data_IF_223566199939
#
_entry.id   IF_223566199939
#
_cell.length_a   1.000
_cell.length_b   1.000
_cell.length_c   1.000
_cell.angle_alpha   90.00
_cell.angle_beta   90.00
_cell.angle_gamma   90.00
#
_symmetry.space_group_name_H-M   'P 1'
#
loop_
_entity.id
_entity.type
_entity.pdbx_description
1 polymer ?
#
# COMPACT_ATOMS: atom_id res chain seq x y z
N UNK A 1 -5.09 1.47 -2.00
CA UNK A 1 -5.47 0.46 -2.98
C UNK A 1 -4.48 0.07 -3.99
N UNK A 2 -3.76 -1.71 -4.13
CA UNK A 2 -3.44 -1.73 -4.82
C UNK A 2 -3.32 -1.24 -6.14
N UNK A 3 -1.88 -0.69 -6.79
CA UNK A 3 -2.34 -0.08 -8.39
C UNK A 3 -1.83 -1.08 -9.54
N UNK A 4 -2.00 -1.09 -10.63
CA UNK A 4 -1.22 -1.90 -11.83
C UNK A 4 -0.87 -0.97 -12.61
N UNK A 5 0.14 -0.77 -13.33
CA UNK A 5 0.69 -0.09 -14.35
C UNK A 5 0.87 -1.68 -15.45
N UNK A 6 -0.02 -1.97 -16.87
CA UNK A 6 0.33 -2.53 -17.56
C UNK A 6 1.69 -2.58 -18.39
N UNK A 7 2.29 -0.94 -18.63
CA UNK A 7 3.02 -0.31 -19.48
C UNK A 7 4.62 -0.99 -18.82
N UNK A 8 4.36 -0.79 -17.29
CA UNK A 8 5.74 -1.10 -16.64
C UNK A 8 5.99 -2.64 -16.32
N UNK A 9 4.94 -3.36 -16.65
CA UNK A 9 4.73 -4.92 -16.63
C UNK A 9 5.75 -5.42 -17.46
N UNK A 10 6.59 -6.20 -17.32
CA UNK A 10 7.06 -7.16 -18.07
C UNK A 10 7.05 -8.87 -17.85
N UNK A 11 5.84 -9.08 -17.71
CA UNK A 11 5.42 -10.71 -17.39
C UNK A 11 6.27 -11.51 -16.66
N UNK A 12 6.88 -11.09 -15.56
CA UNK A 12 8.26 -11.86 -15.24
C UNK A 12 7.38 -12.26 -13.97
N UNK A 13 5.91 -12.60 -13.51
CA UNK A 13 5.29 -13.15 -12.61
C UNK A 13 5.58 -12.99 -11.57
N UNK A 14 6.41 -12.68 -10.64
CA UNK A 14 7.03 -12.45 -9.66
C UNK A 14 6.07 -11.88 -8.99
N UNK A 15 5.01 -11.03 -8.85
CA UNK A 15 4.01 -10.64 -8.01
C UNK A 15 3.16 -11.64 -7.88
N UNK A 16 2.52 -12.74 -8.95
CA UNK A 16 1.73 -14.07 -8.29
C UNK A 16 2.38 -14.87 -7.83
N UNK A 17 3.61 -14.82 -7.70
CA UNK A 17 4.29 -15.72 -6.89
C UNK A 17 4.58 -15.48 -5.32
N UNK A 18 4.57 -14.06 -5.10
CA UNK A 18 4.45 -13.56 -3.73
C UNK A 18 2.94 -13.64 -3.23
N UNK A 19 2.06 -13.14 -3.96
CA UNK A 19 0.87 -13.19 -3.84
C UNK A 19 0.63 -14.40 -2.49
N UNK A 20 -0.40 -13.81 -1.73
CA UNK A 20 -0.63 -15.19 -0.35
C UNK A 20 -2.16 -15.54 -1.16
N UNK A 21 -3.00 -14.44 -1.77
CA UNK A 21 -4.44 -14.94 -2.38
C UNK A 21 -3.94 -14.78 -4.27
N UNK A 22 -3.49 -16.16 -4.65
CA UNK A 22 -2.96 -15.79 -6.05
C UNK A 22 -4.54 -15.47 -7.27
N UNK A 23 -5.94 -15.97 -6.71
CA UNK A 23 -6.55 -15.89 -7.05
C UNK A 23 -7.54 -14.23 -7.49
N UNK A 24 -6.19 -13.69 -6.37
CA UNK A 24 -6.52 -11.61 -7.13
C UNK A 24 -5.74 -11.55 -7.95
N UNK A 25 -5.80 -12.36 -8.86
CA UNK A 25 -4.56 -11.79 -10.06
C UNK A 25 -4.97 -12.46 -11.15
N UNK A 26 -5.66 -11.71 -11.77
CA UNK A 26 -6.68 -11.94 -13.13
C UNK A 26 -5.58 -12.00 -14.12
N UNK A 27 -6.02 -12.51 -14.91
CA UNK A 27 -4.83 -13.21 -16.39
C UNK A 27 -5.25 -11.80 -17.37
N UNK A 28 -4.74 -10.80 -18.12
CA UNK A 28 -5.20 -9.85 -19.10
C UNK A 28 -4.22 -9.91 -19.96
N UNK A 29 -4.92 -10.40 -21.24
CA UNK A 29 -3.80 -10.37 -22.96
C UNK A 29 -3.82 -8.40 -23.00
N UNK A 30 -2.66 -7.81 -23.51
CA UNK A 30 -2.41 -6.92 -23.35
C UNK A 30 -2.51 -6.68 -25.88
N UNK A 31 -2.70 -5.43 -26.17
CA UNK A 31 -2.59 -5.22 -27.43
C UNK A 31 -1.10 -6.14 -28.01
N UNK A 32 -0.60 -6.07 -27.44
CA UNK A 32 1.08 -6.38 -28.15
C UNK A 32 1.40 -7.78 -27.90
N UNK A 33 0.10 -8.60 -27.17
CA UNK A 33 -0.23 -10.10 -27.28
C UNK A 33 0.80 -10.20 -25.44
N UNK A 34 1.43 -9.77 -24.69
CA UNK A 34 1.36 -9.63 -23.48
C UNK A 34 1.18 -10.58 -22.67
N UNK A 35 0.97 -11.60 -22.29
CA UNK A 35 -0.19 -11.93 -20.60
C UNK A 35 0.24 -11.07 -19.41
N UNK A 36 -0.43 -10.31 -19.21
CA UNK A 36 -0.18 -9.49 -17.84
C UNK A 36 -1.37 -9.62 -16.70
N UNK A 37 -1.30 -9.36 -15.46
CA UNK A 37 -1.75 -9.81 -14.40
C UNK A 37 -2.60 -8.43 -13.44
N UNK A 38 -3.89 -8.21 -13.89
CA UNK A 38 -4.50 -7.02 -13.24
C UNK A 38 -4.70 -7.77 -11.86
N UNK A 39 -5.51 -6.79 -11.02
CA UNK A 39 -5.75 -7.02 -9.42
C UNK A 39 -6.96 -7.14 -9.13
N UNK A 40 -7.87 -7.89 -8.64
CA UNK A 40 -8.96 -8.26 -8.29
C UNK A 40 -9.36 -7.45 -7.06
N UNK A 41 -9.39 -6.20 -7.02
CA UNK A 41 -10.02 -5.78 -5.54
C UNK A 41 -10.67 -6.01 -4.61
N UNK A 42 -11.91 -7.53 -5.00
CA UNK A 42 -12.60 -7.93 -4.20
C UNK A 42 -11.88 -8.94 -4.03
N UNK A 43 -10.86 -9.91 -3.90
CA UNK A 43 -10.11 -10.95 -3.57
C UNK A 43 -9.02 -10.50 -3.03
N UNK A 44 -8.78 -9.40 -3.44
CA UNK A 44 -6.89 -8.79 -3.11
C UNK A 44 -7.10 -7.99 -1.58
N UNK A 45 -6.53 -8.70 -0.70
CA UNK A 45 -6.30 -8.41 0.65
C UNK A 45 -5.93 -7.26 1.13
N UNK A 46 -4.78 -6.37 -0.13
CA UNK A 46 -3.80 -5.56 0.19
C UNK A 46 -2.71 -5.92 1.40
N UNK A 47 -2.18 -6.84 1.19
CA UNK A 47 -0.95 -7.22 1.88
C UNK A 47 0.48 -6.43 0.81
N UNK A 48 0.18 -5.97 0.19
CA UNK A 48 1.92 -5.42 -0.48
C UNK A 48 2.70 -6.30 -0.90
N UNK A 49 2.38 -7.36 -0.53
CA UNK A 49 3.74 -8.20 -1.32
C UNK A 49 4.29 -8.30 -2.65
N UNK A 50 2.83 -8.48 -3.63
CA UNK A 50 3.47 -7.96 -5.02
C UNK A 50 4.29 -6.79 -5.09
N UNK A 51 4.03 -5.10 -4.52
CA UNK A 51 4.44 -4.05 -4.69
C UNK A 51 5.58 -4.65 -4.29
N UNK A 52 6.17 -4.78 -3.42
CA UNK A 52 7.59 -5.44 -2.74
C UNK A 52 8.09 -6.18 -3.57
N UNK A 53 7.68 -7.08 -3.80
CA UNK A 53 8.42 -7.86 -4.80
C UNK A 53 8.50 -7.55 -6.48
N UNK A 54 7.73 -6.55 -6.37
CA UNK A 54 7.61 -5.93 -8.41
C UNK A 54 8.78 -4.76 -8.44
N UNK A 55 10.47 -5.55 -8.93
CA UNK A 55 11.16 -4.71 -9.51
C UNK A 55 11.28 -3.93 -10.28
N UNK A 56 10.52 -3.68 -11.02
CA UNK A 56 9.57 -2.75 -12.26
C UNK A 56 9.00 -1.51 -11.97
N UNK A 57 8.32 -1.60 -11.00
CA UNK A 57 7.62 -0.36 -10.14
C UNK A 57 6.09 -0.58 -10.81
N UNK A 58 5.57 -1.81 -11.70
CA UNK A 58 4.48 -1.89 -12.35
C UNK A 58 3.16 -2.31 -11.15
N UNK A 59 3.29 -2.41 -9.80
CA UNK A 59 2.65 -2.76 -8.29
C UNK A 59 2.90 -1.70 -8.06
N UNK A 60 2.32 -0.61 -7.46
CA UNK A 60 2.21 0.62 -6.51
C UNK A 60 0.54 0.32 -5.38
N UNK A 61 0.50 1.17 -4.76
CA UNK A 61 -0.36 1.64 -3.88
C UNK A 61 -0.54 3.10 -4.48
N UNK A 62 -1.67 3.09 -3.75
CA UNK A 62 -2.47 4.54 -3.42
C UNK A 62 -1.82 4.95 -2.55
N UNK A 63 -0.90 6.25 -1.95
CA UNK A 63 -0.36 6.86 -0.98
C UNK A 63 -1.48 8.28 -0.69
N UNK A 64 -1.77 7.94 0.61
CA UNK A 64 -2.56 9.02 1.07
C UNK A 64 -1.61 10.08 2.35
N UNK A 65 -0.74 10.02 2.30
CA UNK A 65 0.26 10.86 3.48
C UNK A 65 0.54 12.06 2.70
N UNK A 66 0.66 12.52 1.62
CA UNK A 66 0.49 13.74 1.38
C UNK A 66 -0.82 14.67 1.54
N UNK A 67 -1.67 13.93 1.42
CA UNK A 67 -3.08 14.20 1.86
C UNK A 67 -3.44 14.42 3.23
N UNK A 68 -2.89 13.88 4.08
CA UNK A 68 -3.03 13.63 5.23
C UNK A 68 -1.99 14.60 5.73
N UNK A 69 -0.80 14.98 5.85
CA UNK A 69 -0.18 16.03 6.29
C UNK A 69 -0.62 17.16 5.51
N UNK A 70 -1.41 17.48 4.40
CA UNK A 70 -1.62 18.79 4.15
C UNK A 70 -3.15 19.37 4.93
N UNK A 71 -3.86 18.17 5.44
CA UNK A 71 -5.14 17.91 6.64
C UNK A 71 -4.40 18.78 7.42
N UNK A 72 -3.83 17.81 8.18
CA UNK A 72 -3.09 18.42 9.63
C UNK A 72 -2.43 20.06 9.58
N UNK A 73 -2.05 19.94 8.48
CA UNK A 73 -1.14 21.16 8.46
C UNK A 73 -2.54 22.71 7.73
N UNK A 74 -3.22 22.14 7.29
CA UNK A 74 -4.78 22.98 7.03
C UNK A 74 -5.68 23.54 8.45
N UNK A 75 -4.93 22.79 9.29
CA UNK A 75 -5.80 22.99 10.83
C UNK A 75 -7.36 21.76 11.16
N UNK A 76 -7.04 21.24 10.22
CA UNK A 76 -8.00 19.92 10.15
C UNK A 76 -7.95 19.06 11.69
N UNK A 77 -9.51 18.81 12.42
CA UNK A 77 -8.65 18.12 13.76
C UNK A 77 -9.02 16.52 12.70
N UNK A 78 -7.70 15.97 12.54
CA UNK A 78 -7.19 14.59 12.45
C UNK A 78 -7.07 13.80 13.90
N UNK A 79 -7.22 13.22 13.49
CA UNK A 79 -7.86 11.87 15.20
C UNK A 79 -7.15 10.03 14.27
N UNK A 80 -6.12 9.49 14.39
CA UNK A 80 -5.94 8.39 14.67
C UNK A 80 -6.38 7.29 14.72
N UNK A 81 -6.83 6.06 14.22
CA UNK A 81 -6.80 4.73 14.75
C UNK A 81 -5.91 3.70 14.58
N UNK A 82 -4.90 3.38 15.34
CA UNK A 82 -3.59 2.68 15.50
C UNK A 82 -3.77 1.29 16.12
N UNK A 83 -3.77 0.79 14.73
CA UNK A 83 -3.81 -0.97 15.38
C UNK A 83 -2.33 -1.54 16.04
N UNK A 84 -2.37 -2.27 17.06
CA UNK A 84 -1.88 -2.96 17.87
C UNK A 84 -0.10 -3.45 17.05
N UNK A 85 -0.35 -3.77 16.06
CA UNK A 85 0.59 -3.69 15.05
C UNK A 85 1.82 -3.22 14.81
N UNK A 86 1.52 -2.09 15.42
CA UNK A 86 2.76 -0.59 14.97
C UNK A 86 3.62 -1.06 16.03
N UNK A 87 3.59 -1.81 17.53
CA UNK A 87 4.34 -2.28 18.03
C UNK A 87 5.37 -3.04 17.33
N UNK A 88 5.18 -3.80 16.37
CA UNK A 88 5.86 -5.16 15.23
C UNK A 88 6.92 -3.83 14.64
N UNK A 89 6.02 -3.31 13.91
CA UNK A 89 6.22 -2.63 12.35
C UNK A 89 7.46 -1.65 12.89
N UNK A 90 7.64 -0.63 14.11
CA UNK A 90 8.11 0.20 14.91
C UNK A 90 8.46 -0.26 16.07
N UNK A 91 9.21 -1.66 16.27
CA UNK A 91 9.66 -2.19 17.06
C UNK A 91 10.41 -1.18 18.06
N UNK A 92 10.58 -1.09 19.17
CA UNK A 92 12.08 -0.13 20.23
C UNK A 92 11.34 1.06 20.05
N UNK A 93 10.69 2.01 19.14
CA UNK A 93 10.42 3.33 18.34
C UNK A 93 8.61 3.68 18.43
N UNK A 94 7.97 3.03 18.33
CA UNK A 94 6.77 3.04 18.30
C UNK A 94 6.08 4.14 19.39
N UNK A 95 6.21 4.20 20.53
CA UNK A 95 5.99 5.51 21.34
C UNK A 95 6.45 6.85 20.56
N UNK A 96 7.55 6.74 19.94
CA UNK A 96 8.62 8.17 19.30
C UNK A 96 7.57 8.14 18.02
N UNK A 97 7.39 7.33 17.87
CA UNK A 97 6.48 8.17 16.33
C UNK A 97 4.74 8.36 16.82
N UNK A 98 4.00 8.01 17.74
CA UNK A 98 3.05 8.38 18.01
C UNK A 98 3.37 10.09 18.94
N UNK A 99 4.49 10.22 19.30
CA UNK A 99 4.44 11.49 19.74
C UNK A 99 4.74 12.63 19.20
N UNK A 100 5.45 12.34 17.75
CA UNK A 100 5.92 12.52 16.73
C UNK A 100 4.54 13.43 16.21
N UNK A 101 3.69 12.04 15.47
CA UNK A 101 2.26 12.37 15.05
C UNK A 101 1.35 13.58 16.25
N UNK A 102 1.86 13.73 17.88
CA UNK A 102 0.45 14.65 18.46
C UNK A 102 1.35 15.58 18.24
N UNK A 103 2.87 15.70 18.35
CA UNK A 103 3.97 17.05 18.05
C UNK A 103 3.14 17.87 16.86
N UNK A 104 3.53 17.13 16.01
CA UNK A 104 2.49 17.57 14.60
C UNK A 104 1.42 18.04 14.25
N UNK A 105 0.35 17.96 15.11
CA UNK A 105 -1.27 17.87 14.96
C UNK A 105 -1.72 17.60 15.17
N UNK A 106 -1.48 16.39 15.33
CA UNK A 106 -2.62 14.83 15.30
C UNK A 106 -3.61 15.49 16.95
N UNK A 107 -4.61 15.49 17.01
CA UNK A 107 -5.57 15.27 17.96
C UNK A 107 -5.33 14.76 19.03
N UNK A 108 -5.87 13.23 18.25
CA UNK A 108 -6.60 12.16 19.55
C UNK A 108 -5.20 10.42 18.39
N UNK A 109 -5.09 9.79 19.25
CA UNK A 109 -4.45 8.64 18.69
C UNK A 109 -4.98 7.27 19.62
N UNK A 110 -6.02 6.59 19.31
CA UNK A 110 -6.60 5.55 19.63
C UNK A 110 -6.18 4.14 19.82
#
# INVERSE_FOLDING_TARGET
MILFDANKCVSCNSCIRACPTPEANKAVQTEDGRTVYNIDPDKCIRCGACVKDCSHGARTYEDDTAGFWNDVKGGKQVVLLVAPSIKVAFDGCWRNVLEFLRSNGVKDIY
#
